data_IF_838293294434
#
_entry.id   IF_838293294434
#
_cell.length_a   1.000
_cell.length_b   1.000
_cell.length_c   1.000
_cell.angle_alpha   90.00
_cell.angle_beta   90.00
_cell.angle_gamma   90.00
#
_symmetry.space_group_name_H-M   'P 1'
#
loop_
_entity.id
_entity.type
_entity.pdbx_description
1 polymer ?
#
# COMPACT_ATOMS: atom_id res chain seq x y z
N UNK A 1 -7.65 -62.75 47.45
CA UNK A 1 -7.56 -61.09 47.17
C UNK A 1 -7.52 -60.38 46.21
N UNK A 2 -7.72 -59.18 46.55
CA UNK A 2 -8.50 -58.43 45.10
C UNK A 2 -7.33 -58.29 44.24
N UNK A 3 -7.23 -58.39 42.86
CA UNK A 3 -6.26 -58.32 41.67
C UNK A 3 -6.63 -58.42 40.00
N UNK A 4 -7.90 -57.51 39.82
CA UNK A 4 -8.47 -57.85 38.27
C UNK A 4 -9.60 -56.34 38.21
N UNK A 5 -8.74 -55.37 38.38
CA UNK A 5 -9.62 -54.05 38.34
C UNK A 5 -9.27 -52.83 38.65
N UNK A 6 -7.71 -52.89 37.38
CA UNK A 6 -6.92 -51.83 37.17
C UNK A 6 -6.57 -51.40 36.05
N UNK A 7 -7.15 -52.11 34.97
CA UNK A 7 -6.84 -52.17 33.65
C UNK A 7 -8.33 -51.46 32.42
N UNK A 8 -9.33 -51.58 33.76
CA UNK A 8 -10.59 -51.05 32.42
C UNK A 8 -10.86 -49.34 32.88
N UNK A 9 -9.97 -48.89 33.19
CA UNK A 9 -10.11 -47.15 34.15
C UNK A 9 -9.46 -46.41 33.04
N UNK A 10 -8.35 -46.89 32.05
CA UNK A 10 -7.25 -45.78 31.41
C UNK A 10 -7.69 -45.66 30.16
N UNK A 11 -8.85 -46.78 29.51
CA UNK A 11 -9.60 -46.59 28.14
C UNK A 11 -10.31 -45.70 28.24
N UNK A 12 -11.13 -45.15 29.45
CA UNK A 12 -12.54 -44.14 29.01
C UNK A 12 -11.37 -43.04 29.21
N UNK A 13 -10.47 -42.59 28.87
CA UNK A 13 -9.89 -41.35 29.40
C UNK A 13 -9.42 -40.73 28.11
N UNK A 14 -9.19 -41.72 27.06
CA UNK A 14 -8.60 -41.21 25.85
C UNK A 14 -9.24 -41.22 24.64
N UNK A 15 -10.46 -41.57 25.02
CA UNK A 15 -12.01 -41.26 24.01
C UNK A 15 -12.69 -39.56 24.55
N UNK A 16 -12.20 -38.88 25.31
CA UNK A 16 -12.99 -37.59 25.71
C UNK A 16 -11.82 -36.36 24.98
N UNK A 17 -10.86 -36.88 24.47
CA UNK A 17 -9.76 -35.95 23.46
C UNK A 17 -10.15 -35.62 22.16
N UNK A 18 -11.02 -36.70 21.71
CA UNK A 18 -11.53 -35.97 20.06
C UNK A 18 -12.82 -35.03 20.35
N UNK A 19 -12.53 -33.83 21.28
CA UNK A 19 -13.00 -32.66 20.88
C UNK A 19 -13.33 -32.03 19.48
N UNK A 20 -14.36 -32.51 19.24
CA UNK A 20 -14.55 -31.37 17.45
C UNK A 20 -13.99 -30.03 18.00
N UNK A 21 -12.53 -30.32 16.95
CA UNK A 21 -12.15 -28.91 16.33
C UNK A 21 -13.01 -28.53 15.46
N UNK A 22 -14.25 -28.25 15.03
CA UNK A 22 -14.77 -27.45 14.28
C UNK A 22 -13.89 -26.17 14.11
N UNK A 23 -13.01 -26.22 13.09
CA UNK A 23 -12.70 -25.34 12.05
C UNK A 23 -14.01 -24.84 12.10
N UNK A 24 -15.00 -24.15 13.08
CA UNK A 24 -16.03 -22.91 12.32
C UNK A 24 -14.90 -21.89 11.87
N UNK A 25 -14.74 -22.40 10.66
CA UNK A 25 -13.97 -21.27 9.50
C UNK A 25 -15.12 -19.76 10.03
N UNK A 26 -14.34 -19.19 11.11
CA UNK A 26 -14.99 -18.31 11.51
C UNK A 26 -15.27 -16.99 10.85
N UNK A 27 -16.29 -16.36 10.74
CA UNK A 27 -16.83 -15.34 10.24
C UNK A 27 -15.43 -14.32 10.49
N UNK A 28 -14.52 -14.06 8.74
CA UNK A 28 -13.23 -14.01 8.09
C UNK A 28 -13.37 -12.54 8.78
N UNK A 29 -12.79 -11.49 9.51
CA UNK A 29 -13.12 -10.47 10.01
C UNK A 29 -12.50 -9.68 8.62
N UNK A 30 -13.44 -8.75 8.37
CA UNK A 30 -13.36 -8.16 6.95
C UNK A 30 -11.60 -7.86 7.08
N UNK A 31 -11.14 -6.92 7.78
CA UNK A 31 -9.48 -6.85 7.81
C UNK A 31 -8.75 -7.88 6.84
N UNK A 32 -8.56 -9.25 7.98
CA UNK A 32 -8.32 -10.66 7.82
C UNK A 32 -8.54 -10.93 6.05
N UNK A 33 -9.79 -10.45 5.38
CA UNK A 33 -10.48 -10.66 3.93
C UNK A 33 -9.35 -9.87 2.93
N UNK A 34 -9.20 -8.69 3.39
CA UNK A 34 -8.16 -7.87 2.80
C UNK A 34 -6.54 -8.31 2.61
N UNK A 35 -6.23 -8.57 3.90
CA UNK A 35 -5.28 -9.47 4.01
C UNK A 35 -5.09 -10.34 3.43
N UNK A 36 -5.64 -11.18 2.98
CA UNK A 36 -5.70 -12.16 2.43
C UNK A 36 -5.73 -12.13 0.62
N UNK A 37 -5.97 -11.08 0.72
CA UNK A 37 -6.19 -10.48 -0.31
C UNK A 37 -5.12 -9.99 -1.12
N UNK A 38 -4.07 -9.12 0.24
CA UNK A 38 -3.07 -9.13 -0.41
C UNK A 38 -1.87 -9.83 -0.75
N UNK A 39 -1.71 -11.10 0.41
CA UNK A 39 -0.96 -11.75 0.21
C UNK A 39 -0.91 -12.77 -0.38
N UNK A 40 -2.31 -13.42 -1.19
CA UNK A 40 -2.74 -13.83 -2.16
C UNK A 40 -2.56 -13.08 -3.42
N UNK A 41 -2.49 -12.31 -3.71
CA UNK A 41 -2.64 -11.79 -5.01
C UNK A 41 -1.17 -10.89 -5.36
N UNK A 42 -0.27 -11.06 -4.55
CA UNK A 42 0.97 -10.76 -4.21
C UNK A 42 1.81 -12.04 -4.67
N UNK A 43 1.39 -13.01 -3.94
CA UNK A 43 1.66 -14.54 -4.52
C UNK A 43 1.47 -15.23 -5.86
N UNK A 44 0.35 -14.53 -6.08
CA UNK A 44 -0.30 -15.09 -7.92
C UNK A 44 -0.99 -16.11 -7.46
N UNK A 45 -1.51 -15.86 -6.19
CA UNK A 45 -2.75 -16.96 -6.06
C UNK A 45 -3.83 -16.98 -6.33
N UNK A 46 -4.01 -17.03 -7.42
CA UNK A 46 -5.36 -16.38 -8.15
C UNK A 46 -6.45 -17.28 -7.96
N UNK A 47 -6.11 -18.15 -7.60
CA UNK A 47 -8.18 -19.51 -6.98
C UNK A 47 -8.18 -18.77 -6.07
N UNK A 48 -7.06 -18.49 -5.36
CA UNK A 48 -7.78 -17.42 -3.42
C UNK A 48 -8.36 -16.23 -3.56
N UNK A 49 -7.95 -15.96 -4.83
CA UNK A 49 -8.32 -14.22 -5.20
C UNK A 49 -9.54 -14.09 -5.55
N UNK A 50 -9.69 -15.30 -6.62
CA UNK A 50 -11.37 -15.06 -6.92
C UNK A 50 -12.07 -16.14 -6.21
N UNK A 51 -11.58 -16.52 -4.84
CA UNK A 51 -12.56 -17.58 -3.85
C UNK A 51 -13.24 -15.88 -3.03
N UNK A 52 -12.45 -15.01 -2.72
CA UNK A 52 -12.56 -13.64 -1.83
C UNK A 52 -12.74 -12.58 -2.68
N UNK A 53 -12.62 -12.39 -3.92
CA UNK A 53 -13.48 -10.90 -4.72
C UNK A 53 -14.86 -11.41 -4.96
N UNK A 54 -15.81 -10.45 -5.23
CA UNK A 54 -17.11 -10.55 -5.65
C UNK A 54 -17.44 -9.22 -6.80
N UNK A 55 -18.35 -9.45 -7.64
CA UNK A 55 -18.74 -8.15 -8.32
C UNK A 55 -18.01 -7.81 -9.38
N UNK A 56 -17.97 -6.03 -9.80
CA UNK A 56 -17.19 -5.72 -10.61
C UNK A 56 -15.73 -5.74 -10.53
N UNK A 57 -14.64 -5.96 -8.87
CA UNK A 57 -13.87 -6.05 -8.85
C UNK A 57 -12.82 -7.69 -8.84
N UNK A 58 -13.72 -9.10 -8.90
CA UNK A 58 -13.26 -10.13 -9.49
C UNK A 58 -13.77 -9.93 -11.09
N UNK A 59 -14.44 -9.58 -11.82
CA UNK A 59 -13.96 -8.94 -13.22
C UNK A 59 -12.41 -8.55 -13.81
N UNK A 60 -12.28 -7.45 -13.00
CA UNK A 60 -11.40 -6.71 -13.10
C UNK A 60 -10.08 -7.63 -12.92
N UNK A 61 -10.04 -7.97 -11.71
CA UNK A 61 -8.99 -9.21 -11.45
C UNK A 61 -8.57 -10.30 -12.36
N UNK A 62 -9.50 -10.83 -12.75
CA UNK A 62 -9.70 -12.06 -13.90
C UNK A 62 -9.62 -11.69 -15.03
N UNK A 63 -9.70 -9.98 -15.58
CA UNK A 63 -9.40 -9.93 -17.10
C UNK A 63 -7.42 -8.96 -16.94
N UNK A 64 -7.14 -8.62 -15.55
CA UNK A 64 -5.87 -8.41 -15.51
C UNK A 64 -4.75 -9.34 -14.85
N UNK A 65 -5.41 -10.49 -14.54
CA UNK A 65 -4.33 -11.28 -13.90
C UNK A 65 -3.14 -12.12 -14.55
N UNK A 66 -3.52 -12.08 -16.04
CA UNK A 66 -2.40 -12.16 -16.77
C UNK A 66 -1.11 -11.50 -17.12
N UNK A 67 -1.55 -10.08 -16.58
CA UNK A 67 -0.18 -8.87 -16.89
C UNK A 67 -0.13 -8.54 -15.55
N UNK A 68 -0.04 -9.59 -14.11
CA UNK A 68 1.15 -9.46 -13.11
C UNK A 68 0.97 -11.08 -13.22
N UNK A 69 2.72 -11.14 -13.69
CA UNK A 69 3.58 -11.65 -14.30
C UNK A 69 4.46 -12.46 -12.79
N UNK A 70 4.41 -11.09 -11.79
CA UNK A 70 6.01 -11.40 -11.12
C UNK A 70 5.29 -10.98 -9.48
N UNK A 71 5.69 -12.30 -8.71
CA UNK A 71 5.18 -12.08 -7.37
C UNK A 71 6.13 -10.98 -6.79
N UNK A 72 5.85 -10.74 -5.37
CA UNK A 72 6.27 -9.36 -4.64
C UNK A 72 5.89 -10.04 -3.15
N UNK A 73 7.10 -9.83 -2.19
CA UNK A 73 7.16 -10.32 -0.83
C UNK A 73 6.75 -9.04 -0.06
N UNK A 74 5.54 -9.54 0.70
CA UNK A 74 4.59 -8.79 1.41
C UNK A 74 5.65 -8.29 2.76
N UNK A 75 5.98 -7.24 2.98
CA UNK A 75 7.01 -6.83 4.62
C UNK A 75 6.48 -6.61 5.26
N UNK A 76 5.23 -5.49 5.30
CA UNK A 76 4.40 -5.45 6.36
C UNK A 76 2.52 -5.33 5.92
N UNK A 77 2.12 -5.44 6.99
CA UNK A 77 0.39 -4.69 6.47
C UNK A 77 -0.04 -4.19 7.81
N UNK A 78 -0.46 -2.71 7.62
CA UNK A 78 -1.22 -2.48 8.99
C UNK A 78 -2.91 -2.14 8.36
N UNK A 79 -3.81 -2.63 8.70
CA UNK A 79 -5.50 -2.52 8.17
C UNK A 79 -6.60 -2.04 9.57
N UNK A 80 -7.22 -1.19 9.12
CA UNK A 80 -8.29 -0.64 9.74
C UNK A 80 -9.22 -0.47 9.24
N UNK A 81 -10.48 -1.34 9.88
CA UNK A 81 -11.57 -1.91 9.50
C UNK A 81 -12.88 -0.81 10.01
N UNK A 82 -13.74 -0.45 9.34
CA UNK A 82 -14.71 0.37 9.79
C UNK A 82 -16.14 -0.25 8.98
N UNK A 83 -17.03 -0.25 10.23
CA UNK A 83 -18.50 -1.48 9.85
C UNK A 83 -19.13 -0.29 9.45
N UNK A 84 -19.60 -0.06 8.31
CA UNK A 84 -20.66 0.43 7.77
C UNK A 84 -22.49 0.41 8.08
N UNK A 85 -22.19 -1.20 8.26
CA UNK A 85 -23.46 -1.96 8.24
C UNK A 85 -23.07 -3.26 9.17
N UNK A 86 -24.01 -3.56 9.62
CA UNK A 86 -23.17 -5.45 9.72
C UNK A 86 -23.23 -6.08 8.74
N UNK A 87 -22.93 -6.00 7.21
CA UNK A 87 -23.09 -6.29 5.92
C UNK A 87 -22.43 -5.70 5.16
N UNK A 88 -21.82 -4.52 5.66
CA UNK A 88 -21.12 -3.92 4.43
C UNK A 88 -20.10 -2.95 5.58
N UNK A 89 -19.03 -3.14 4.85
CA UNK A 89 -17.54 -2.54 5.62
C UNK A 89 -16.31 -2.42 4.69
N UNK A 90 -15.46 -0.92 5.65
CA UNK A 90 -13.97 -1.02 4.18
C UNK A 90 -13.39 -0.89 5.50
N UNK A 91 -12.07 -1.81 4.68
CA UNK A 91 -10.61 -1.37 5.14
C UNK A 91 -9.81 -1.39 4.60
N UNK A 92 -9.06 0.20 5.10
CA UNK A 92 -8.10 0.60 4.89
C UNK A 92 -6.65 -0.29 4.94
N UNK A 93 -6.03 -0.16 4.08
CA UNK A 93 -4.58 -0.99 4.19
C UNK A 93 -3.99 -0.23 3.57
N UNK A 94 -2.24 -0.30 4.56
CA UNK A 94 -0.77 0.09 4.31
C UNK A 94 -0.17 -1.08 4.78
N UNK A 95 0.38 -0.79 2.79
CA UNK A 95 1.29 -2.35 2.56
C UNK A 95 2.62 -2.11 2.42
N UNK A 96 3.49 -2.40 2.79
CA UNK A 96 4.65 -2.56 2.60
C UNK A 96 5.20 -3.93 1.55
N UNK A 97 5.84 -3.28 0.55
CA UNK A 97 6.03 -4.53 0.06
C UNK A 97 7.81 -4.61 -0.78
N UNK A 98 8.42 -5.82 -1.17
CA UNK A 98 9.06 -5.71 -1.88
C UNK A 98 9.38 -6.60 -3.34
N UNK A 99 10.02 -5.99 -4.13
CA UNK A 99 10.11 -6.31 -5.53
C UNK A 99 11.36 -7.07 -5.73
N UNK A 100 11.69 -7.28 -7.15
CA UNK A 100 13.21 -7.20 -7.98
C UNK A 100 13.82 -6.05 -7.70
N UNK A 101 12.87 -5.17 -8.05
CA UNK A 101 13.35 -3.45 -8.96
C UNK A 101 13.37 -2.35 -6.92
N UNK A 102 13.23 -2.92 -5.99
CA UNK A 102 13.17 -2.19 -4.69
C UNK A 102 12.08 -2.57 -4.37
N UNK A 103 11.67 -2.17 -2.68
CA UNK A 103 10.77 -2.01 -1.61
C UNK A 103 9.88 -0.84 -2.10
N UNK A 104 8.49 -1.00 -2.36
CA UNK A 104 7.18 -0.21 -2.57
C UNK A 104 5.69 -0.24 -0.75
N UNK A 105 5.76 0.67 -0.99
CA UNK A 105 4.52 1.24 0.03
C UNK A 105 3.41 1.74 -0.44
N UNK A 106 1.97 1.15 -0.39
CA UNK A 106 0.67 1.00 -0.87
C UNK A 106 -0.60 1.86 0.22
N UNK A 107 -1.09 2.17 0.02
CA UNK A 107 -1.94 2.84 0.20
C UNK A 107 -3.51 1.93 -0.09
N UNK A 108 -4.29 0.80 0.45
CA UNK A 108 -5.79 0.55 -0.48
C UNK A 108 -6.82 0.79 0.48
N UNK A 109 -7.87 1.03 -0.21
CA UNK A 109 -9.06 0.94 0.44
C UNK A 109 -10.25 -0.31 0.07
N UNK A 110 -10.28 -0.61 0.64
CA UNK A 110 -11.17 -2.32 0.31
C UNK A 110 -12.49 -1.71 0.55
N UNK A 111 -13.51 -2.18 -0.32
CA UNK A 111 -15.16 -2.29 0.50
C UNK A 111 -15.26 -3.73 0.22
N UNK A 112 -15.90 -3.94 1.29
CA UNK A 112 -16.44 -5.28 1.72
C UNK A 112 -17.99 -5.54 1.74
N UNK A 113 -18.56 -6.53 1.46
CA UNK A 113 -19.97 -6.76 1.48
C UNK A 113 -19.85 -8.60 2.01
N UNK A 114 -20.79 -8.70 2.53
CA UNK A 114 -21.28 -9.86 3.75
C UNK A 114 -22.17 -10.69 2.71
N UNK A 115 -21.86 -11.95 2.00
CA UNK A 115 -22.52 -13.06 1.12
C UNK A 115 -22.68 -14.23 2.03
N UNK A 116 -23.74 -14.22 2.54
CA UNK A 116 -23.99 -15.48 3.84
C UNK A 116 -22.89 -15.43 4.52
N UNK A 117 -22.01 -16.10 5.02
CA UNK A 117 -21.20 -16.21 6.60
C UNK A 117 -20.05 -15.68 5.97
N UNK A 118 -19.92 -15.32 5.00
CA UNK A 118 -18.50 -14.81 4.43
C UNK A 118 -18.44 -13.55 3.56
N UNK A 119 -17.50 -12.84 4.55
CA UNK A 119 -16.93 -11.66 3.77
C UNK A 119 -16.06 -11.44 2.44
N UNK A 120 -16.45 -10.79 1.28
CA UNK A 120 -16.22 -10.65 -0.49
C UNK A 120 -15.84 -9.14 -0.32
N UNK A 121 -14.79 -9.08 -1.22
CA UNK A 121 -14.21 -7.56 -1.86
C UNK A 121 -15.31 -7.39 -3.17
N UNK A 122 -15.88 -6.59 -3.27
CA UNK A 122 -16.37 -5.80 -4.25
C UNK A 122 -16.13 -4.75 -4.99
N UNK A 123 -14.98 -4.30 -4.17
CA UNK A 123 -14.52 -2.92 -4.82
C UNK A 123 -12.64 -2.70 -4.34
N UNK A 124 -12.05 -2.53 -4.89
CA UNK A 124 -10.57 -2.08 -4.62
C UNK A 124 -10.00 -0.86 -5.14
N UNK A 125 -9.82 0.10 -4.27
CA UNK A 125 -8.99 1.25 -4.50
C UNK A 125 -8.08 1.49 -3.59
N UNK A 126 -6.81 2.46 -4.71
CA UNK A 126 -5.78 3.22 -3.48
C UNK A 126 -6.43 4.41 -2.57
N UNK A 127 -5.77 4.04 -1.55
CA UNK A 127 -6.62 4.46 -0.15
C UNK A 127 -5.73 5.89 0.35
N UNK A 128 -5.90 6.24 1.18
CA UNK A 128 -4.64 7.15 1.87
C UNK A 128 -4.20 6.56 3.14
N UNK A 129 -2.77 7.00 3.10
CA UNK A 129 -1.50 5.95 3.68
C UNK A 129 -1.93 5.95 5.21
N UNK A 130 -2.02 5.20 6.03
CA UNK A 130 -1.75 5.48 7.47
C UNK A 130 -1.02 6.22 8.42
N UNK A 131 -1.15 7.23 8.53
CA UNK A 131 -0.12 8.06 9.71
C UNK A 131 -0.63 8.13 11.24
N UNK A 132 0.18 8.22 11.47
CA UNK A 132 -0.13 8.49 13.25
C UNK A 132 -0.44 10.28 13.02
N UNK A 133 -1.00 11.06 14.27
CA UNK A 133 -1.14 12.69 14.47
C UNK A 133 0.11 13.22 14.09
N UNK A 134 -0.02 14.08 12.83
CA UNK A 134 0.92 14.80 12.02
C UNK A 134 1.60 16.30 12.81
N UNK A 135 2.80 15.89 13.27
CA UNK A 135 2.95 17.25 14.39
C UNK A 135 3.48 18.02 13.78
N UNK A 136 3.73 19.40 13.72
CA UNK A 136 4.44 20.34 13.43
C UNK A 136 5.91 20.19 13.85
N UNK A 137 6.93 20.28 13.47
CA UNK A 137 8.37 19.89 13.48
C UNK A 137 9.58 20.01 12.62
N UNK A 138 10.56 19.91 13.07
CA UNK A 138 12.19 20.19 11.92
C UNK A 138 11.54 18.72 11.17
N UNK A 139 12.11 19.55 9.88
CA UNK A 139 12.02 18.15 8.76
C UNK A 139 12.57 16.96 9.20
N UNK A 140 12.42 15.68 8.66
CA UNK A 140 12.86 14.39 8.97
C UNK A 140 13.92 14.36 8.20
N UNK A 141 14.98 13.81 8.99
CA UNK A 141 16.51 13.26 7.81
C UNK A 141 16.37 12.38 6.70
N UNK A 142 16.96 13.25 5.69
CA UNK A 142 16.97 11.93 4.34
C UNK A 142 15.74 13.29 3.52
N UNK A 143 14.73 14.28 4.46
CA UNK A 143 13.63 14.37 3.22
C UNK A 143 14.09 15.26 2.58
N UNK A 144 14.90 16.05 3.19
CA UNK A 144 15.03 17.45 2.36
C UNK A 144 15.92 16.68 1.10
N UNK A 145 16.62 16.02 0.63
CA UNK A 145 17.56 15.10 -0.03
C UNK A 145 16.71 14.67 -1.18
N UNK A 146 15.60 13.87 -0.25
CA UNK A 146 14.67 13.19 -1.46
C UNK A 146 13.96 13.93 -2.14
N UNK A 147 13.88 15.16 -1.76
CA UNK A 147 12.20 16.09 -2.38
C UNK A 147 13.20 17.04 -3.70
N UNK A 148 14.48 17.82 -3.12
CA UNK A 148 15.41 18.83 -3.45
C UNK A 148 15.90 17.89 -5.27
N UNK A 149 16.25 16.36 -4.79
CA UNK A 149 17.05 15.61 -6.19
C UNK A 149 15.82 15.06 -6.99
N UNK A 150 14.58 14.77 -6.43
CA UNK A 150 13.87 15.20 -7.49
C UNK A 150 12.88 15.90 -7.90
N UNK A 151 12.92 16.98 -7.51
CA UNK A 151 12.55 18.44 -8.54
C UNK A 151 13.29 18.85 -9.07
N UNK A 152 14.44 18.97 -8.66
CA UNK A 152 15.32 18.99 -9.97
C UNK A 152 16.34 18.35 -10.64
N UNK A 153 15.85 17.04 -10.50
CA UNK A 153 15.73 16.22 -11.70
C UNK A 153 15.40 16.57 -12.90
N UNK A 154 16.49 16.38 -14.26
CA UNK A 154 15.90 16.97 -15.23
C UNK A 154 14.32 15.54 -15.62
N UNK A 155 13.71 16.13 -16.28
CA UNK A 155 11.86 15.37 -16.80
C UNK A 155 12.54 13.97 -17.48
N UNK A 156 13.45 14.09 -18.23
CA UNK A 156 13.96 13.03 -19.31
C UNK A 156 14.23 11.49 -18.04
N UNK A 157 15.20 12.32 -17.01
CA UNK A 157 15.85 11.72 -15.68
C UNK A 157 15.20 11.08 -14.89
N UNK A 158 13.54 11.82 -14.21
CA UNK A 158 12.61 11.70 -12.91
C UNK A 158 11.96 9.79 -14.03
N UNK A 159 11.61 9.31 -14.87
CA UNK A 159 11.16 8.45 -15.36
C UNK A 159 12.05 7.60 -15.10
N UNK A 160 13.68 7.27 -15.34
CA UNK A 160 14.56 6.24 -14.77
C UNK A 160 14.93 5.91 -13.62
N UNK A 161 14.50 7.20 -12.85
CA UNK A 161 14.77 7.03 -11.21
C UNK A 161 13.36 7.23 -10.79
N UNK A 162 12.62 6.49 -11.10
CA UNK A 162 11.15 6.83 -10.22
C UNK A 162 11.36 5.86 -9.29
N UNK A 163 11.85 4.31 -9.25
CA UNK A 163 11.61 3.88 -7.71
C UNK A 163 12.66 3.86 -6.81
N UNK A 164 13.60 5.21 -7.42
CA UNK A 164 14.43 5.83 -6.51
C UNK A 164 13.86 6.84 -5.17
N UNK A 165 12.89 7.46 -6.16
CA UNK A 165 12.29 8.53 -5.32
C UNK A 165 10.85 8.60 -5.25
N UNK A 166 9.99 7.45 -5.70
CA UNK A 166 8.55 7.19 -5.79
C UNK A 166 8.39 6.29 -5.23
N UNK A 167 7.00 6.15 -4.16
CA UNK A 167 6.51 4.79 -4.11
C UNK A 167 4.38 5.10 -4.06
N UNK A 168 3.76 3.62 -4.25
CA UNK A 168 2.73 3.59 -4.67
C UNK A 168 1.95 4.07 -5.52
N UNK A 169 0.87 4.99 -5.42
CA UNK A 169 0.12 5.43 -6.70
C UNK A 169 1.04 6.13 -7.81
N UNK A 170 1.89 7.23 -7.09
CA UNK A 170 3.21 7.98 -8.36
C UNK A 170 4.26 7.37 -8.76
N UNK A 171 4.48 6.13 -8.17
CA UNK A 171 5.40 5.09 -9.28
C UNK A 171 4.36 4.26 -9.88
N UNK A 172 3.35 3.65 -9.92
CA UNK A 172 2.98 2.95 -10.91
C UNK A 172 2.14 4.21 -12.01
N UNK A 173 1.83 5.58 -11.92
CA UNK A 173 1.40 6.22 -12.61
C UNK A 173 2.68 6.23 -13.62
N UNK A 174 4.06 6.89 -12.84
CA UNK A 174 5.14 7.19 -13.52
C UNK A 174 6.11 5.73 -14.85
N UNK A 175 5.58 4.73 -14.15
CA UNK A 175 5.71 3.28 -14.98
C UNK A 175 5.05 3.42 -16.02
N UNK A 176 3.15 3.46 -15.94
CA UNK A 176 2.59 3.55 -16.84
C UNK A 176 2.65 4.81 -18.06
N UNK A 177 3.25 6.17 -17.55
CA UNK A 177 3.76 6.70 -18.08
C UNK A 177 5.07 7.19 -19.16
N UNK A 178 5.66 5.88 -18.63
CA UNK A 178 6.82 6.00 -19.40
C UNK A 178 6.81 4.85 -20.79
N UNK A 179 5.69 4.73 -20.96
CA UNK A 179 5.14 3.47 -21.91
C UNK A 179 4.66 4.30 -22.99
N UNK A 180 4.33 5.83 -22.82
CA UNK A 180 3.64 6.50 -23.98
C UNK A 180 5.07 7.13 -24.68
N UNK A 181 4.51 7.47 -26.05
CA UNK A 181 5.73 8.42 -26.47
C UNK A 181 5.86 9.78 -26.12
N UNK A 182 7.25 10.18 -25.69
CA UNK A 182 7.78 11.20 -25.11
C UNK A 182 7.62 12.29 -26.05
N UNK A 183 7.21 13.36 -25.90
CA UNK A 183 6.94 14.44 -26.83
C UNK A 183 8.21 15.25 -25.81
N UNK A 184 8.96 15.78 -27.00
CA UNK A 184 10.14 16.99 -26.54
C UNK A 184 9.73 18.22 -26.20
N UNK A 185 9.11 18.24 -25.21
CA UNK A 185 9.26 19.52 -24.47
C UNK A 185 10.47 19.98 -24.11
N UNK A 186 10.60 21.40 -24.43
CA UNK A 186 11.77 22.19 -24.11
C UNK A 186 12.58 21.98 -22.74
N UNK A 187 14.04 22.29 -23.04
CA UNK A 187 14.71 22.52 -21.73
C UNK A 187 14.16 22.79 -20.01
N UNK A 188 13.12 22.10 -19.82
CA UNK A 188 12.79 22.60 -17.81
C UNK A 188 13.63 22.44 -17.10
N UNK A 189 13.99 23.53 -16.66
CA UNK A 189 15.08 23.08 -15.19
C UNK A 189 14.21 23.94 -13.94
N UNK A 190 14.36 23.37 -12.95
CA UNK A 190 13.68 23.23 -11.20
C UNK A 190 14.97 22.96 -10.33
N UNK A 191 14.71 24.34 -9.68
CA UNK A 191 15.71 24.84 -8.72
C UNK A 191 14.58 25.01 -7.12
N UNK A 192 14.96 23.88 -6.03
CA UNK A 192 14.41 24.18 -4.98
C UNK A 192 15.01 25.17 -4.55
N UNK A 193 14.41 26.45 -3.76
CA UNK A 193 14.79 27.62 -3.27
C UNK A 193 14.55 27.15 -1.51
N UNK A 194 13.79 26.40 -1.49
CA UNK A 194 12.89 26.05 0.57
C UNK A 194 12.34 24.95 0.77
N UNK A 195 12.20 23.99 1.82
CA UNK A 195 11.67 22.86 2.15
C UNK A 195 10.79 23.00 3.90
N UNK A 196 9.68 23.32 3.90
CA UNK A 196 9.25 23.68 4.96
C UNK A 196 8.46 21.90 5.30
N UNK A 197 9.10 21.75 6.87
CA UNK A 197 8.02 20.72 7.49
C UNK A 197 6.27 21.08 7.57
N UNK A 198 5.38 20.48 6.95
CA UNK A 198 3.66 21.08 7.39
C UNK A 198 3.74 20.05 8.12
N UNK A 199 4.01 18.03 9.14
CA UNK A 199 3.61 18.05 9.73
C UNK A 199 4.56 16.57 9.24
N UNK A 200 4.64 16.51 10.69
CA UNK A 200 5.31 14.85 10.42
C UNK A 200 4.98 13.67 11.36
N UNK A 201 5.09 12.26 10.85
CA UNK A 201 5.36 11.73 12.26
C UNK A 201 6.25 10.40 12.01
N UNK A 202 6.09 9.01 12.59
CA UNK A 202 7.38 8.26 12.55
C UNK A 202 7.79 8.14 10.83
N UNK A 203 6.88 7.68 10.32
CA UNK A 203 6.78 6.47 8.67
C UNK A 203 5.97 7.84 8.32
N UNK A 204 5.95 9.07 8.51
CA UNK A 204 5.26 10.12 6.84
C UNK A 204 4.95 11.60 7.49
N UNK A 205 5.55 12.02 6.12
CA UNK A 205 5.98 13.47 6.57
C UNK A 205 4.84 14.30 5.34
N UNK A 206 4.73 15.38 5.46
CA UNK A 206 4.33 16.58 4.43
C UNK A 206 4.94 17.83 4.19
N UNK A 207 5.20 18.00 3.26
CA UNK A 207 6.33 19.49 3.16
C UNK A 207 5.88 20.01 2.65
N UNK A 208 6.03 21.46 2.37
CA UNK A 208 6.22 22.08 1.26
C UNK A 208 7.31 22.89 0.58
N UNK A 209 7.42 22.57 -0.82
CA UNK A 209 8.87 22.73 -1.66
C UNK A 209 8.28 24.10 -2.14
N UNK A 210 9.38 25.02 -2.48
CA UNK A 210 8.81 26.33 -2.50
C UNK A 210 10.40 26.43 -3.25
N UNK A 211 10.11 26.05 -5.12
CA UNK A 211 11.06 25.96 -6.05
C UNK A 211 10.97 27.05 -7.07
N UNK A 212 12.24 27.45 -8.08
CA UNK A 212 12.01 27.84 -9.21
C UNK A 212 11.70 26.98 -10.74
N UNK A 213 10.90 27.24 -11.55
CA UNK A 213 10.87 26.55 -12.67
C UNK A 213 11.62 27.58 -14.06
N UNK A 214 12.55 27.43 -14.84
CA UNK A 214 13.38 28.19 -15.79
C UNK A 214 12.86 27.33 -17.16
N UNK A 215 12.40 28.58 -18.51
CA UNK A 215 11.86 27.95 -19.42
C UNK A 215 12.24 29.10 -20.46
N UNK A 216 12.88 28.35 -21.77
CA UNK A 216 13.11 29.50 -22.72
C UNK A 216 13.37 30.91 -22.14
N UNK A 217 14.32 30.79 -20.86
CA UNK A 217 14.85 32.30 -20.29
C UNK A 217 13.81 33.34 -18.99
N UNK A 218 12.40 32.59 -19.07
CA UNK A 218 12.30 33.01 -17.94
C UNK A 218 11.86 31.97 -16.77
N UNK A 219 11.62 32.59 -15.45
CA UNK A 219 11.99 31.91 -14.42
C UNK A 219 10.60 32.24 -13.42
N UNK A 220 9.77 31.21 -13.28
CA UNK A 220 8.81 31.32 -12.53
C UNK A 220 8.48 30.88 -11.62
N UNK A 221 8.30 31.45 -10.36
CA UNK A 221 8.25 31.11 -8.56
C UNK A 221 6.83 29.60 -8.67
N UNK A 222 7.48 28.84 -7.98
CA UNK A 222 6.04 27.30 -7.68
C UNK A 222 6.35 26.63 -6.57
N UNK A 223 5.26 26.76 -5.73
CA UNK A 223 5.12 25.74 -4.57
C UNK A 223 4.66 24.25 -5.04
N UNK A 224 5.01 23.31 -3.97
CA UNK A 224 4.55 21.63 -4.22
C UNK A 224 4.22 21.80 -2.80
N UNK A 225 3.29 20.71 -2.33
CA UNK A 225 2.87 20.38 -1.27
C UNK A 225 3.11 18.61 -1.54
N UNK A 226 4.01 18.75 -0.58
CA UNK A 226 4.52 16.83 -1.20
C UNK A 226 4.33 15.86 0.30
N UNK A 227 4.07 15.05 0.09
CA UNK A 227 3.75 13.38 0.78
C UNK A 227 4.69 12.47 0.62
N UNK A 228 5.36 12.49 1.66
CA UNK A 228 6.60 11.08 1.97
C UNK A 228 6.03 10.00 2.82
N UNK A 229 6.63 8.66 2.26
CA UNK A 229 6.78 8.31 3.68
C UNK A 229 7.83 6.93 3.59
N UNK A 230 8.12 6.81 4.74
CA UNK A 230 9.45 5.86 4.68
C UNK A 230 9.05 4.58 4.52
N UNK A 231 9.61 4.09 3.32
CA UNK A 231 9.58 2.76 2.66
C UNK A 231 11.05 1.59 2.80
N UNK A 232 11.34 0.92 4.01
CA UNK A 232 12.09 -0.20 4.28
C UNK A 232 13.16 1.22 4.74
N UNK A 233 12.67 2.27 5.84
CA UNK A 233 13.69 3.35 6.51
C UNK A 233 14.39 4.50 5.04
N UNK A 234 13.59 3.93 3.85
CA UNK A 234 14.09 4.62 3.06
C UNK A 234 12.78 6.14 2.91
N UNK A 235 13.31 7.31 2.50
CA UNK A 235 11.71 8.42 2.34
C UNK A 235 11.29 8.14 1.00
N UNK A 236 10.32 8.13 0.30
CA UNK A 236 9.80 8.56 -0.49
C UNK A 236 8.57 8.96 -1.08
N UNK A 237 8.75 9.92 -2.08
CA UNK A 237 7.25 10.72 -2.62
C UNK A 237 5.87 9.65 -2.89
N UNK A 238 4.97 9.89 -1.78
CA UNK A 238 3.78 8.87 -2.12
C UNK A 238 2.79 10.23 -2.83
N UNK A 239 2.72 11.26 -2.99
CA UNK A 239 1.68 12.14 -3.04
C UNK A 239 2.44 13.77 -3.63
N UNK A 240 2.39 14.36 -5.22
CA UNK A 240 3.16 15.25 -5.42
C UNK A 240 2.12 16.15 -5.93
N UNK A 241 1.55 17.58 -5.37
CA UNK A 241 0.69 18.56 -5.99
C UNK A 241 1.19 19.70 -6.08
N UNK A 242 1.33 20.54 -6.78
CA UNK A 242 1.87 21.70 -7.47
C UNK A 242 0.07 22.17 -7.00
N UNK A 243 0.34 23.06 -6.03
CA UNK A 243 -0.47 24.61 -4.87
C UNK A 243 -0.37 26.19 -6.06
N UNK A 244 0.53 25.98 -6.17
CA UNK A 244 0.81 27.15 -6.79
C UNK A 244 1.94 27.69 -7.83
N UNK A 245 2.16 28.31 -9.29
CA UNK A 245 3.06 29.07 -10.37
C UNK A 245 2.92 29.99 -10.63
#
# INVERSE_FOLDING_TARGET
MIKKTLALLTISALLALSGCANAKTGLTEPARVAETYINASTALKWDVVDGILCGEALVDARKNRARVTRSEEVIAIKTKSIFITGEIAEVEADVSKKATYGADREAYRFSLQKQGDSWKIYNCQYGEYQHGELKPGPLPAGVDGVVREYIELPAAKKQESSARFLAGRLLKISAAQGQLPQVSEGEVKQAVKNITCLGAADDYAIVQADYYISREEKTYPATAIIDLAAVEGVWRIVRLNISKI
#
